data_IF_674976090940
#
_entry.id   IF_674976090940
#
_cell.length_a   1.000
_cell.length_b   1.000
_cell.length_c   1.000
_cell.angle_alpha   90.00
_cell.angle_beta   90.00
_cell.angle_gamma   90.00
#
_symmetry.space_group_name_H-M   'P 1'
#
loop_
_entity.id
_entity.type
_entity.pdbx_description
1 polymer ?
#
# COMPACT_ATOMS: atom_id res chain seq x y z
N UNK A 1 -5.55 -20.21 -12.32
CA UNK A 1 -4.38 -19.14 -11.68
C UNK A 1 -4.59 -17.75 -12.76
N UNK A 2 -5.22 -17.09 -11.75
CA UNK A 2 -5.96 -15.50 -12.21
C UNK A 2 -4.86 -14.46 -12.55
N UNK A 3 -5.33 -14.50 -14.28
CA UNK A 3 -4.43 -13.66 -14.75
C UNK A 3 -3.67 -12.19 -14.43
N UNK A 4 -4.80 -11.70 -13.74
CA UNK A 4 -4.72 -10.72 -12.58
C UNK A 4 -4.00 -11.02 -11.33
N UNK A 5 -3.45 -11.89 -10.73
CA UNK A 5 -2.85 -11.90 -10.04
C UNK A 5 -0.96 -12.04 -10.31
N UNK A 6 -0.70 -12.70 -11.67
CA UNK A 6 0.24 -12.74 -12.08
C UNK A 6 0.98 -11.25 -12.33
N UNK A 7 -0.10 -10.64 -13.22
CA UNK A 7 0.42 -8.94 -13.34
C UNK A 7 0.29 -8.03 -12.12
N UNK A 8 0.11 -8.45 -11.31
CA UNK A 8 0.41 -7.49 -10.06
C UNK A 8 1.85 -8.28 -9.33
N UNK A 9 1.58 -9.36 -9.26
CA UNK A 9 3.12 -9.74 -8.54
C UNK A 9 4.30 -9.12 -9.70
N UNK A 10 4.33 -9.31 -11.01
CA UNK A 10 5.36 -9.20 -11.75
C UNK A 10 5.50 -7.43 -11.66
N UNK A 11 4.16 -6.79 -11.74
CA UNK A 11 4.22 -5.26 -11.25
C UNK A 11 5.14 -4.79 -9.79
N UNK A 12 4.75 -5.47 -9.11
CA UNK A 12 5.49 -5.57 -7.31
C UNK A 12 7.24 -5.99 -7.56
N UNK A 13 7.20 -6.72 -8.51
CA UNK A 13 8.59 -7.16 -8.79
C UNK A 13 9.56 -6.33 -9.46
N UNK A 14 8.71 -5.69 -10.55
CA UNK A 14 9.12 -4.31 -11.32
C UNK A 14 9.08 -3.40 -10.82
N UNK A 15 8.52 -2.79 -9.45
CA UNK A 15 8.58 -1.69 -9.19
C UNK A 15 9.70 -1.99 -7.77
N UNK A 16 10.01 -2.89 -7.25
CA UNK A 16 11.03 -3.48 -6.42
C UNK A 16 12.54 -3.42 -6.81
N UNK A 17 12.50 -3.90 -8.07
CA UNK A 17 13.33 -3.33 -8.91
C UNK A 17 14.08 -2.69 -9.42
N UNK A 18 13.14 -1.04 -9.80
CA UNK A 18 13.51 0.13 -10.19
C UNK A 18 13.86 1.10 -8.67
N UNK A 19 13.18 -0.09 -7.32
CA UNK A 19 13.81 0.59 -5.63
C UNK A 19 15.40 0.21 -5.86
N UNK A 20 15.49 -0.66 -6.15
CA UNK A 20 16.73 -1.22 -5.94
C UNK A 20 17.63 -0.56 -6.88
N UNK A 21 17.34 -0.08 -7.82
CA UNK A 21 18.38 0.17 -9.39
C UNK A 21 18.38 1.59 -8.35
N UNK A 22 17.21 2.54 -7.78
CA UNK A 22 17.63 4.11 -7.18
C UNK A 22 18.49 3.55 -5.78
N UNK A 23 19.07 2.86 -5.47
CA UNK A 23 19.58 2.67 -3.96
C UNK A 23 18.86 2.75 -3.10
N UNK A 24 17.50 2.42 -3.02
CA UNK A 24 17.26 1.67 -1.63
C UNK A 24 17.55 1.07 -0.92
N UNK A 25 18.24 0.28 0.54
CA UNK A 25 18.87 -0.39 0.73
C UNK A 25 18.30 -1.78 1.04
N UNK A 26 18.65 -2.89 0.95
CA UNK A 26 18.31 -3.95 0.68
C UNK A 26 17.21 -4.44 1.78
N UNK A 27 17.27 -3.94 3.42
CA UNK A 27 16.40 -4.36 4.19
C UNK A 27 15.28 -3.47 4.38
N UNK A 28 15.09 -2.25 3.80
CA UNK A 28 13.81 -1.42 3.14
C UNK A 28 12.79 -1.95 2.32
N UNK A 29 13.48 -2.61 1.45
CA UNK A 29 13.66 -3.33 0.16
C UNK A 29 12.55 -4.91 0.63
N UNK A 30 13.27 -5.17 1.33
CA UNK A 30 12.62 -6.63 1.65
C UNK A 30 11.54 -6.40 2.57
N UNK A 31 11.56 -5.39 2.93
CA UNK A 31 10.10 -4.86 3.93
C UNK A 31 8.98 -4.66 3.06
N UNK A 32 9.58 -3.96 1.85
CA UNK A 32 8.51 -3.08 0.78
C UNK A 32 7.65 -4.05 0.63
N UNK A 33 8.42 -5.40 -0.34
CA UNK A 33 8.41 -6.13 -1.16
C UNK A 33 7.40 -7.08 -0.42
N UNK A 34 7.49 -7.57 1.31
CA UNK A 34 6.42 -8.18 2.17
C UNK A 34 5.51 -7.38 2.14
N UNK A 35 5.63 -6.40 2.11
CA UNK A 35 4.24 -5.52 2.32
C UNK A 35 3.36 -5.04 1.18
N UNK A 36 4.07 -4.77 0.05
CA UNK A 36 3.20 -4.73 -1.21
C UNK A 36 2.56 -6.72 -1.52
N UNK A 37 2.72 -7.67 -1.16
CA UNK A 37 2.54 -8.74 -1.38
C UNK A 37 1.70 -9.28 -0.38
N UNK A 38 2.19 -8.76 0.61
CA UNK A 38 0.52 -8.87 1.92
C UNK A 38 -0.45 -8.13 1.99
N UNK A 39 -0.40 -6.96 0.76
CA UNK A 39 -1.63 -5.98 0.35
C UNK A 39 -2.49 -6.49 -0.63
N UNK A 40 -1.49 -7.32 -1.64
CA UNK A 40 -1.94 -8.08 -3.08
C UNK A 40 -3.23 -8.72 -2.62
N UNK A 41 -2.97 -9.77 -0.93
CA UNK A 41 -3.25 -10.64 -0.80
C UNK A 41 -4.06 -10.22 0.12
N UNK A 42 -4.20 -9.42 1.18
CA UNK A 42 -5.16 -9.16 1.65
C UNK A 42 -6.33 -8.47 1.38
N UNK A 43 -6.08 -7.50 0.35
CA UNK A 43 -6.80 -6.41 -0.58
C UNK A 43 -8.66 -7.77 -0.73
N UNK A 44 -8.16 -8.65 -0.96
CA UNK A 44 -9.88 -9.47 -1.09
C UNK A 44 -10.38 -9.10 0.00
N UNK A 45 -9.65 -10.33 0.80
CA UNK A 45 -10.23 -10.08 2.29
C UNK A 45 -10.51 -8.41 3.74
N UNK A 46 -9.74 -7.80 2.92
CA UNK A 46 -9.60 -6.52 3.21
C UNK A 46 -11.07 -5.86 3.28
N UNK A 47 -11.19 -6.09 2.01
CA UNK A 47 -12.47 -5.26 1.14
C UNK A 47 -13.69 -5.74 1.87
N UNK A 48 -13.75 -7.36 1.69
CA UNK A 48 -14.98 -7.85 2.22
C UNK A 48 -15.30 -7.96 4.01
N UNK A 49 -14.12 -7.76 4.83
CA UNK A 49 -13.99 -7.20 6.23
C UNK A 49 -14.23 -5.91 6.64
N UNK A 50 -14.00 -5.12 5.28
CA UNK A 50 -14.47 -3.59 6.01
C UNK A 50 -15.99 -3.57 5.51
N UNK A 51 -16.66 -3.97 4.38
CA UNK A 51 -17.58 -3.79 4.15
C UNK A 51 -18.21 -4.66 5.22
N UNK A 52 -18.42 -5.86 5.68
CA UNK A 52 -18.79 -6.05 7.10
C UNK A 52 -18.84 -5.55 8.48
N UNK A 53 -17.75 -4.73 8.59
CA UNK A 53 -17.55 -3.84 9.53
C UNK A 53 -18.59 -2.27 9.22
N UNK A 54 -18.26 -2.13 8.46
CA UNK A 54 -19.17 -0.54 7.73
C UNK A 54 -20.24 -1.55 8.19
N UNK A 55 -20.94 -2.35 7.58
CA UNK A 55 -22.79 -2.71 7.70
C UNK A 55 -23.28 -3.12 9.40
N UNK A 56 -22.11 -3.25 9.97
CA UNK A 56 -22.76 -3.86 11.04
C UNK A 56 -22.75 -2.47 11.95
N UNK A 57 -21.57 -1.66 11.65
CA UNK A 57 -21.47 -1.06 12.58
C UNK A 57 -22.58 0.52 12.18
N UNK A 58 -22.81 0.35 10.82
CA UNK A 58 -24.05 1.21 10.19
C UNK A 58 -25.01 1.10 9.63
N UNK A 59 -25.96 0.55 10.32
CA UNK A 59 -26.96 -0.08 9.74
C UNK A 59 -27.93 0.57 8.63
N UNK A 60 -27.85 1.60 9.04
CA UNK A 60 -28.49 3.12 7.78
C UNK A 60 -27.51 3.06 6.34
N UNK A 61 -26.54 2.14 6.32
CA UNK A 61 -26.00 1.74 4.91
C UNK A 61 -26.84 0.69 4.38
N UNK A 62 -27.83 -0.52 4.67
CA UNK A 62 -28.61 -1.80 4.39
C UNK A 62 -29.20 -0.69 3.16
N UNK A 63 -29.93 0.54 3.26
CA UNK A 63 -30.85 1.05 1.92
C UNK A 63 -29.80 1.92 1.29
N UNK A 64 -28.20 1.64 1.03
CA UNK A 64 -27.74 2.07 -0.03
C UNK A 64 -27.16 1.55 -1.25
N UNK A 65 -27.36 2.32 -2.65
CA UNK A 65 -27.09 2.07 -3.44
C UNK A 65 -25.61 1.26 -3.88
N UNK A 66 -25.02 0.26 -4.55
CA UNK A 66 -24.40 -0.58 -4.69
C UNK A 66 -23.35 0.42 -4.67
N UNK A 67 -23.11 1.70 -5.84
CA UNK A 67 -21.94 2.17 -5.80
C UNK A 67 -21.65 3.37 -4.62
N UNK A 68 -22.14 3.81 -3.67
CA UNK A 68 -22.23 4.57 -2.55
C UNK A 68 -21.46 3.76 -1.94
N UNK A 69 -22.03 2.14 -1.31
CA UNK A 69 -21.17 1.22 -0.77
C UNK A 69 -19.47 1.33 -0.97
N UNK A 70 -19.39 0.79 -2.54
CA UNK A 70 -18.53 0.82 -2.91
C UNK A 70 -17.69 2.43 -3.16
N UNK A 71 -17.99 3.21 -2.89
CA UNK A 71 -17.44 4.58 -2.83
C UNK A 71 -16.98 4.64 -1.47
N UNK A 72 -17.58 4.09 -0.65
CA UNK A 72 -17.22 4.22 1.09
C UNK A 72 -15.89 3.37 1.21
N UNK A 73 -16.01 2.33 0.95
CA UNK A 73 -15.31 1.19 1.29
C UNK A 73 -13.83 1.75 0.29
N UNK A 74 -13.99 2.15 -1.00
CA UNK A 74 -12.47 2.56 -1.57
C UNK A 74 -12.11 3.53 -0.72
N UNK A 75 -12.86 4.80 0.02
CA UNK A 75 -12.60 6.00 0.63
C UNK A 75 -11.54 5.42 2.09
N UNK A 76 -12.50 4.41 2.48
CA UNK A 76 -11.46 3.78 3.87
C UNK A 76 -10.21 2.76 3.39
N UNK A 77 -10.56 2.34 2.22
CA UNK A 77 -9.29 1.14 2.31
C UNK A 77 -8.31 2.36 1.62
N UNK A 78 -8.42 3.52 0.91
CA UNK A 78 -7.76 4.76 1.16
C UNK A 78 -6.84 5.66 2.08
N UNK A 79 -7.46 5.41 2.98
CA UNK A 79 -7.37 6.15 4.64
C UNK A 79 -6.46 5.06 5.19
N UNK A 80 -7.02 3.95 5.39
CA UNK A 80 -6.12 2.81 5.82
C UNK A 80 -4.52 2.70 4.99
N UNK A 81 -4.56 2.52 3.63
CA UNK A 81 -3.51 2.65 2.67
C UNK A 81 -2.65 3.77 2.97
N UNK A 82 -3.36 5.13 3.34
CA UNK A 82 -2.19 6.35 4.07
C UNK A 82 -1.83 6.25 5.08
N UNK A 83 -2.53 5.48 5.88
CA UNK A 83 -2.02 5.48 7.62
C UNK A 83 -1.07 3.87 7.44
N UNK A 84 -1.22 3.62 6.82
CA UNK A 84 -0.12 1.83 6.19
C UNK A 84 1.11 2.48 5.85
N UNK A 85 1.14 3.09 4.84
CA UNK A 85 2.38 3.77 4.11
C UNK A 85 3.13 4.65 5.48
N UNK A 86 2.40 5.53 5.75
CA UNK A 86 2.67 6.20 7.28
C UNK A 86 3.79 5.79 7.98
N UNK A 87 2.79 4.66 8.69
CA UNK A 87 3.68 3.44 9.45
C UNK A 87 4.77 2.71 9.22
N UNK A 88 4.62 2.64 7.89
CA UNK A 88 5.89 1.86 7.13
C UNK A 88 7.04 3.21 7.09
N UNK A 89 6.66 4.27 6.72
CA UNK A 89 8.36 5.15 6.72
C UNK A 89 8.49 5.73 8.14
N UNK A 90 7.41 5.27 8.72
CA UNK A 90 7.84 5.64 10.39
C UNK A 90 8.47 4.99 10.77
N UNK A 91 8.54 3.39 10.98
CA UNK A 91 9.03 1.98 10.78
C UNK A 91 10.49 2.00 10.36
N UNK A 92 10.52 2.43 9.03
CA UNK A 92 12.11 2.93 8.67
C UNK A 92 12.83 3.92 9.02
N UNK A 93 12.33 5.31 8.82
CA UNK A 93 12.57 6.01 9.58
C UNK A 93 13.53 5.69 11.25
N UNK A 94 12.47 5.04 12.01
CA UNK A 94 13.39 4.74 13.23
C UNK A 94 14.49 3.55 13.07
N UNK A 95 14.39 2.92 11.97
CA UNK A 95 15.66 2.10 11.67
C UNK A 95 16.69 2.71 10.94
N UNK A 96 16.75 4.45 10.76
CA UNK A 96 17.72 4.80 10.59
C UNK A 96 17.50 5.30 9.07
N UNK A 97 16.33 4.72 7.92
CA UNK A 97 16.51 4.26 6.94
C UNK A 97 14.86 5.90 6.67
N UNK A 98 15.62 7.43 6.39
CA UNK A 98 14.73 8.37 6.07
C UNK A 98 14.39 8.47 4.91
N UNK A 99 13.85 7.81 3.97
CA UNK A 99 13.67 7.49 2.38
C UNK A 99 13.28 8.78 1.96
N UNK A 100 12.53 9.41 3.01
CA UNK A 100 12.26 11.14 2.01
C UNK A 100 13.28 11.84 2.04
N UNK A 101 14.19 11.94 2.99
CA UNK A 101 15.45 12.30 3.22
C UNK A 101 16.62 11.96 2.00
N UNK A 102 16.62 11.02 1.47
CA UNK A 102 17.11 9.71 0.45
C UNK A 102 16.65 10.57 -0.83
N UNK A 103 15.39 10.09 -0.78
CA UNK A 103 14.78 11.12 -2.00
C UNK A 103 14.99 12.30 -2.61
N UNK A 104 15.31 13.11 -1.93
CA UNK A 104 15.52 14.71 -1.75
C UNK A 104 17.00 14.58 -2.18
N UNK A 105 17.84 14.26 -1.37
CA UNK A 105 19.26 13.92 -1.83
C UNK A 105 19.63 13.07 -3.11
N UNK A 106 19.00 12.57 -3.36
CA UNK A 106 18.87 11.81 -5.07
C UNK A 106 18.77 12.73 -6.29
N UNK A 107 17.34 13.48 -5.70
CA UNK A 107 17.38 14.58 -6.66
C UNK A 107 18.04 15.65 -6.57
N UNK A 108 18.74 16.13 -5.41
CA UNK A 108 19.74 17.05 -5.52
C UNK A 108 21.04 16.52 -5.87
N UNK A 109 21.23 15.61 -5.81
CA UNK A 109 22.52 14.82 -6.81
C UNK A 109 22.54 15.20 -7.99
N UNK A 110 21.17 14.80 -8.93
CA UNK A 110 21.04 14.81 -10.02
C UNK A 110 20.78 16.29 -10.77
N UNK A 111 20.81 16.83 -10.08
CA UNK A 111 20.88 18.71 -10.45
C UNK A 111 22.38 19.06 -10.10
N UNK A 112 23.32 18.18 -10.29
CA UNK A 112 24.89 19.00 -10.17
C UNK A 112 25.70 18.27 -11.24
#
# INVERSE_FOLDING_TARGET
MDWSLTARILLVALMLYVFYVVGVPLPALLVLGILLIAFVLLRGHAYRQIDLFLTNRFPSMAGWAPWQKMLLVAIVFLLAYVLLKQAVFWLLKSAGMDVQQMMLDSIQSMKK
#
